data_IF_025904496205
#
_entry.id   IF_025904496205
#
_cell.length_a   1.000
_cell.length_b   1.000
_cell.length_c   1.000
_cell.angle_alpha   90.00
_cell.angle_beta   90.00
_cell.angle_gamma   90.00
#
_symmetry.space_group_name_H-M   'P 1'
#
loop_
_entity.id
_entity.type
_entity.pdbx_description
1 polymer ?
#
# COMPACT_ATOMS: atom_id res chain seq x y z
N UNK A 1 10.96 6.18 15.69
CA UNK A 1 9.87 6.94 15.59
C UNK A 1 8.84 5.40 15.43
N UNK A 2 7.85 5.25 16.07
CA UNK A 2 7.04 4.08 15.35
C UNK A 2 5.67 4.79 14.64
N UNK A 3 4.90 4.29 14.04
CA UNK A 3 4.21 4.84 13.17
C UNK A 3 3.29 3.84 13.18
N UNK A 4 2.02 3.81 13.51
CA UNK A 4 0.67 2.95 12.86
C UNK A 4 -0.45 3.67 12.57
N UNK A 5 -0.92 2.60 11.18
CA UNK A 5 -2.27 3.25 10.90
C UNK A 5 -3.32 4.07 11.92
N UNK A 6 -3.77 5.28 11.63
CA UNK A 6 -4.75 5.81 11.92
C UNK A 6 -6.09 4.94 12.52
N UNK A 7 -6.78 4.62 13.66
CA UNK A 7 -7.59 3.78 14.13
C UNK A 7 -7.18 2.39 14.60
N UNK A 8 -6.16 1.82 14.35
CA UNK A 8 -5.27 0.43 14.48
C UNK A 8 -4.24 0.35 15.59
N UNK A 9 -4.66 0.54 16.99
CA UNK A 9 -5.91 0.78 17.55
C UNK A 9 -6.70 1.77 17.58
N UNK A 10 -8.03 1.75 18.04
CA UNK A 10 -8.47 2.83 17.95
C UNK A 10 -8.09 4.14 18.50
N UNK A 11 -7.96 5.41 18.00
CA UNK A 11 -7.03 5.96 18.39
C UNK A 11 -7.03 6.87 20.07
N UNK A 12 -8.79 6.82 21.21
CA UNK A 12 -8.67 7.14 21.70
C UNK A 12 -7.53 5.94 22.87
N UNK A 13 -8.15 4.80 22.28
CA UNK A 13 -6.28 3.93 22.93
C UNK A 13 -5.03 3.67 22.54
N UNK A 14 -4.59 4.36 21.46
CA UNK A 14 -3.55 4.48 20.94
C UNK A 14 -3.22 5.91 21.64
N UNK A 15 -3.86 6.77 22.23
CA UNK A 15 -3.70 8.00 22.77
C UNK A 15 -3.42 7.83 24.16
N UNK A 16 -4.39 7.18 24.79
CA UNK A 16 -4.39 6.85 26.23
C UNK A 16 -2.89 5.86 26.49
N UNK A 17 -2.61 4.73 26.23
CA UNK A 17 -1.95 3.82 25.89
C UNK A 17 -0.17 4.51 25.03
N UNK A 18 -0.16 5.33 24.72
CA UNK A 18 0.98 6.16 24.34
C UNK A 18 1.67 4.92 22.83
N UNK A 19 0.93 4.31 22.17
CA UNK A 19 1.42 3.39 21.36
C UNK A 19 2.16 3.47 20.51
N UNK A 20 2.27 4.38 19.86
CA UNK A 20 3.22 5.56 18.36
C UNK A 20 3.66 6.77 18.69
N UNK A 21 4.15 6.93 18.44
CA UNK A 21 4.62 8.36 17.97
C UNK A 21 4.36 9.82 16.88
N UNK A 22 3.45 8.33 15.94
CA UNK A 22 2.93 9.58 15.10
C UNK A 22 1.72 8.17 14.14
N UNK A 23 1.48 8.81 13.02
CA UNK A 23 0.03 8.33 12.61
C UNK A 23 0.57 7.96 10.94
N UNK A 24 0.06 6.73 10.06
CA UNK A 24 -0.28 6.89 8.80
C UNK A 24 -1.71 7.23 8.79
N UNK A 25 -1.92 7.69 8.08
CA UNK A 25 -3.22 8.77 7.22
C UNK A 25 -3.43 8.94 6.22
N UNK A 26 -4.45 8.09 5.38
CA UNK A 26 -5.24 8.07 4.34
C UNK A 26 -6.50 7.67 4.09
N UNK A 27 -7.38 8.17 2.75
CA UNK A 27 -8.72 7.72 2.41
C UNK A 27 -9.16 8.92 1.69
N UNK A 28 -10.65 9.03 2.07
CA UNK A 28 -11.23 9.86 1.80
C UNK A 28 -10.78 11.56 2.43
N UNK A 29 -11.07 12.71 1.29
CA UNK A 29 -10.83 13.82 1.63
C UNK A 29 -11.23 14.17 3.18
N UNK A 30 -12.37 13.93 3.58
CA UNK A 30 -13.03 13.84 4.83
C UNK A 30 -12.12 13.24 5.38
N UNK A 31 -12.19 12.20 5.41
CA UNK A 31 -11.79 11.28 6.35
C UNK A 31 -10.71 11.47 6.96
N UNK A 32 -9.15 12.15 5.61
CA UNK A 32 -8.05 12.31 5.94
C UNK A 32 -7.97 13.73 6.73
N UNK A 33 -8.98 14.94 6.67
CA UNK A 33 -9.06 15.78 7.03
C UNK A 33 -9.36 15.72 8.75
N UNK A 34 -10.13 14.84 8.97
CA UNK A 34 -10.79 14.79 10.38
C UNK A 34 -9.93 13.88 11.23
N UNK A 35 -8.79 12.54 10.71
CA UNK A 35 -8.20 12.24 11.30
C UNK A 35 -6.87 12.87 11.46
N UNK A 36 -6.42 13.64 9.89
CA UNK A 36 -5.16 14.95 10.95
C UNK A 36 -5.66 16.23 11.62
N UNK A 37 -6.58 16.50 11.73
CA UNK A 37 -6.95 17.29 12.96
C UNK A 37 -6.86 16.55 14.36
N UNK A 38 -7.40 15.55 14.37
CA UNK A 38 -7.31 14.68 15.56
C UNK A 38 -5.87 14.52 15.85
N UNK A 39 -5.18 14.10 15.15
CA UNK A 39 -3.57 14.11 15.03
C UNK A 39 -3.07 15.27 15.56
N UNK A 40 -3.05 15.88 15.16
CA UNK A 40 -2.78 17.17 15.55
C UNK A 40 -3.05 18.00 16.59
N UNK A 41 -4.19 18.22 17.20
CA UNK A 41 -4.66 18.47 18.29
C UNK A 41 -4.29 17.46 19.67
N UNK A 42 -3.51 16.56 19.14
CA UNK A 42 -2.36 15.33 20.21
C UNK A 42 -0.98 15.93 20.04
N UNK A 43 -0.62 16.77 19.11
CA UNK A 43 0.59 17.21 18.73
C UNK A 43 1.74 15.65 17.67
N UNK A 44 0.52 14.94 17.37
CA UNK A 44 1.47 13.60 16.82
C UNK A 44 1.70 14.18 15.39
N UNK A 45 2.48 13.76 14.71
CA UNK A 45 2.98 14.17 13.45
C UNK A 45 2.54 12.65 12.50
N UNK A 46 2.16 12.75 11.47
CA UNK A 46 1.94 11.66 10.61
C UNK A 46 2.60 11.59 9.65
N UNK A 47 2.48 10.91 8.66
CA UNK A 47 2.15 10.21 7.08
C UNK A 47 1.30 9.98 6.81
N UNK A 48 1.06 11.19 5.85
CA UNK A 48 -0.05 11.31 4.61
C UNK A 48 0.35 10.06 3.41
N UNK A 49 -0.39 9.09 3.50
CA UNK A 49 -0.85 8.18 2.70
C UNK A 49 -2.09 8.27 1.74
N UNK A 50 -1.49 8.82 0.56
CA UNK A 50 -2.57 8.92 -0.85
C UNK A 50 -1.78 8.73 -1.49
N UNK A 51 -1.77 6.93 -2.43
CA UNK A 51 -1.42 6.08 -3.31
C UNK A 51 -2.13 6.28 -4.50
N UNK A 52 -1.43 6.68 -5.81
CA UNK A 52 -2.43 6.78 -6.87
C UNK A 52 -1.34 7.84 -8.20
N UNK A 53 -2.40 7.59 -9.08
CA UNK A 53 -1.76 8.58 -10.24
C UNK A 53 -1.02 10.01 -9.73
N UNK A 54 -0.72 10.96 -10.54
CA UNK A 54 -0.83 12.60 -10.89
C UNK A 54 -2.03 13.36 -10.35
N UNK A 55 -3.06 12.91 -10.65
CA UNK A 55 -4.16 13.25 -9.43
C UNK A 55 -4.28 13.31 -7.91
N UNK A 56 -3.93 11.74 -7.46
CA UNK A 56 -3.91 12.22 -6.06
C UNK A 56 -2.86 12.32 -5.57
N UNK A 57 -1.53 12.41 -6.17
CA UNK A 57 -0.48 13.18 -5.89
C UNK A 57 -0.74 14.46 -5.47
N UNK A 58 -1.38 14.91 -6.40
CA UNK A 58 -1.79 16.82 -6.95
C UNK A 58 -2.91 16.85 -5.69
N UNK A 59 -3.96 16.12 -5.37
CA UNK A 59 -4.72 16.03 -4.05
C UNK A 59 -4.04 15.49 -2.91
N UNK A 60 -3.26 15.15 -2.70
CA UNK A 60 -2.10 15.20 -1.07
C UNK A 60 -1.25 15.94 -1.54
N UNK A 61 -0.54 17.21 -2.31
CA UNK A 61 -0.11 18.37 -2.00
C UNK A 61 -0.85 19.09 -1.30
N UNK A 62 -1.77 19.39 -2.14
CA UNK A 62 -3.13 20.28 -1.12
C UNK A 62 -3.46 19.73 0.37
N UNK A 63 -3.99 18.43 0.67
CA UNK A 63 -4.00 18.31 1.96
C UNK A 63 -2.74 18.28 2.76
N UNK A 64 -1.37 18.14 2.13
CA UNK A 64 -0.11 18.06 3.02
C UNK A 64 -0.01 20.07 3.30
N UNK A 65 -0.67 20.79 2.82
CA UNK A 65 -0.75 21.61 2.62
C UNK A 65 -1.39 22.68 3.83
N UNK A 66 -2.55 21.99 4.25
CA UNK A 66 -3.40 22.16 5.13
C UNK A 66 -3.40 21.36 6.27
N UNK A 67 -2.67 20.42 6.57
CA UNK A 67 -3.13 20.08 7.51
C UNK A 67 -1.53 20.01 8.31
N UNK A 68 -1.12 20.73 9.23
CA UNK A 68 0.23 21.34 9.61
C UNK A 68 1.05 20.23 10.59
N UNK A 69 0.37 18.96 10.69
CA UNK A 69 0.81 17.94 11.28
C UNK A 69 1.44 17.23 10.20
N UNK A 70 0.87 17.21 8.85
CA UNK A 70 1.60 16.26 8.27
C UNK A 70 2.81 16.67 7.52
N UNK A 71 3.57 16.41 8.98
CA UNK A 71 5.37 16.29 9.12
C UNK A 71 5.92 15.63 8.17
N UNK A 72 5.88 14.36 8.40
CA UNK A 72 6.63 13.12 7.88
C UNK A 72 6.33 13.29 6.43
N UNK A 73 7.13 12.02 5.58
CA UNK A 73 7.26 12.19 3.98
C UNK A 73 5.80 11.89 3.71
N UNK A 74 5.04 11.87 2.69
CA UNK A 74 4.14 11.78 2.17
C UNK A 74 3.97 10.17 1.67
N UNK A 75 3.19 9.39 0.98
CA UNK A 75 3.28 8.40 0.64
C UNK A 75 2.48 8.52 -0.66
N UNK A 76 3.12 8.39 -2.28
CA UNK A 76 2.24 8.42 -3.00
C UNK A 76 2.20 7.12 -4.32
N UNK A 77 3.32 6.77 -4.50
CA UNK A 77 3.90 6.06 -5.06
C UNK A 77 3.98 6.10 -6.82
N UNK A 78 3.76 7.85 -6.68
CA UNK A 78 3.51 7.98 -8.05
C UNK A 78 5.07 7.53 -9.09
N UNK A 79 6.33 7.38 -8.54
CA UNK A 79 7.16 6.90 -9.38
C UNK A 79 6.78 5.09 -9.55
N UNK A 80 5.56 3.99 -9.19
CA UNK A 80 5.52 3.01 -9.17
C UNK A 80 4.73 3.07 -11.07
N UNK A 81 3.94 4.42 -11.28
CA UNK A 81 3.25 4.50 -13.32
C UNK A 81 4.25 4.39 -13.50
N UNK A 82 4.24 3.92 -15.06
CA UNK A 82 4.46 4.76 -16.42
C UNK A 82 3.92 5.84 -16.83
N UNK A 83 2.67 6.23 -16.44
CA UNK A 83 1.90 7.24 -17.01
C UNK A 83 1.36 7.88 -15.39
N UNK A 84 1.01 9.21 -15.29
CA UNK A 84 0.93 10.07 -13.92
C UNK A 84 -0.74 10.71 -14.49
N UNK A 85 -1.00 10.43 -15.59
CA UNK A 85 -2.33 10.62 -16.51
C UNK A 85 -2.56 12.39 -16.48
N UNK A 86 -1.27 12.77 -16.16
CA UNK A 86 -1.18 14.75 -16.10
C UNK A 86 -0.85 14.86 -17.79
N UNK A 87 -1.68 15.90 -18.06
CA UNK A 87 -0.80 16.84 -19.47
C UNK A 87 0.80 16.98 -18.86
N UNK A 88 0.70 17.65 -18.29
CA UNK A 88 2.15 18.20 -17.33
C UNK A 88 2.39 17.24 -15.91
N UNK A 89 3.75 16.37 -16.09
CA UNK A 89 3.83 16.13 -14.95
C UNK A 89 4.16 16.61 -13.48
N UNK A 90 3.68 16.35 -12.65
CA UNK A 90 4.17 16.82 -11.14
C UNK A 90 5.49 16.32 -10.93
N UNK A 91 6.77 18.01 -10.68
CA UNK A 91 7.90 18.01 -10.71
C UNK A 91 8.60 17.75 -9.31
N UNK A 92 9.39 16.66 -8.49
CA UNK A 92 9.51 16.80 -7.40
C UNK A 92 11.37 17.30 -6.95
N UNK A 93 11.29 18.79 -6.54
CA UNK A 93 12.26 18.84 -5.91
C UNK A 93 13.00 19.16 -4.79
N UNK A 94 14.34 18.38 -4.46
CA UNK A 94 14.79 18.06 -3.41
C UNK A 94 14.10 17.55 -2.20
N UNK A 95 12.91 16.71 -2.86
CA UNK A 95 12.61 15.30 -1.96
C UNK A 95 10.96 16.54 -1.71
N UNK A 96 10.35 17.38 -2.26
CA UNK A 96 9.61 18.41 -1.86
C UNK A 96 8.68 18.49 -3.17
N UNK A 97 7.51 18.52 -3.35
CA UNK A 97 6.39 18.67 -4.27
C UNK A 97 5.91 20.43 -4.37
N UNK A 98 6.16 21.83 -5.18
CA UNK A 98 4.96 22.73 -4.70
C UNK A 98 3.40 22.09 -4.90
N UNK A 99 2.54 23.04 -4.26
CA UNK A 99 1.49 22.90 -4.30
C UNK A 99 0.77 23.40 -5.50
N UNK A 100 0.27 22.70 -6.38
CA UNK A 100 -0.38 23.30 -7.63
C UNK A 100 -1.34 24.66 -7.38
N UNK A 101 -1.58 25.61 -8.23
CA UNK A 101 -2.02 26.82 -7.67
C UNK A 101 -3.04 27.23 -8.57
N UNK A 102 -3.30 25.89 -9.47
CA UNK A 102 -4.35 26.32 -10.51
C UNK A 102 -5.86 25.86 -9.69
N UNK A 103 -6.93 26.44 -10.07
CA UNK A 103 -8.24 25.61 -9.63
C UNK A 103 -8.35 24.55 -10.01
N UNK A 104 -9.47 24.05 -8.87
CA UNK A 104 -9.66 22.21 -8.38
C UNK A 104 -7.88 21.88 -7.87
N UNK A 105 -7.38 21.34 -8.11
CA UNK A 105 -6.33 20.23 -8.12
C UNK A 105 -5.02 21.28 -8.64
N UNK A 106 -4.99 22.12 -9.72
CA UNK A 106 -4.31 22.77 -9.92
C UNK A 106 -3.69 22.14 -11.19
N UNK A 107 -3.95 20.96 -11.91
CA UNK A 107 -3.84 20.14 -13.11
C UNK A 107 -4.15 19.62 -13.91
N UNK A 108 -4.07 19.46 -15.39
CA UNK A 108 -4.98 19.31 -16.00
C UNK A 108 -4.74 17.63 -16.59
N UNK A 109 -5.84 16.65 -16.42
CA UNK A 109 -5.77 15.75 -17.11
C UNK A 109 -5.40 15.53 -18.53
N UNK A 110 -4.63 14.22 -18.37
CA UNK A 110 -4.21 14.20 -20.01
C UNK A 110 -5.11 13.04 -20.78
N UNK A 111 -6.04 13.68 -21.58
CA UNK A 111 -7.71 12.73 -21.99
C UNK A 111 -6.78 11.57 -23.24
N UNK A 112 -6.03 11.97 -23.78
CA UNK A 112 -5.42 10.82 -24.61
C UNK A 112 -5.16 9.83 -23.66
N UNK A 113 -4.40 10.06 -22.65
CA UNK A 113 -4.00 8.44 -21.31
C UNK A 113 -4.83 8.10 -20.99
N UNK A 114 -5.82 9.05 -20.76
CA UNK A 114 -7.23 8.18 -20.61
C UNK A 114 -7.45 7.36 -21.20
N UNK A 115 -8.02 7.71 -22.55
CA UNK A 115 -8.30 6.67 -23.52
C UNK A 115 -7.76 5.28 -23.86
N UNK A 116 -5.99 5.97 -23.85
CA UNK A 116 -5.35 4.66 -24.09
C UNK A 116 -5.02 3.84 -22.80
N UNK A 117 -5.60 4.24 -21.04
CA UNK A 117 -5.55 3.05 -20.54
C UNK A 117 -6.88 3.06 -19.92
N UNK A 118 -8.38 3.28 -21.34
CA UNK A 118 -9.55 2.31 -21.28
C UNK A 118 -9.75 1.08 -20.61
N UNK A 119 -9.59 0.43 -19.24
CA UNK A 119 -10.45 -0.72 -19.46
C UNK A 119 -12.02 -1.38 -20.07
N UNK A 120 -11.83 -2.07 -19.99
CA UNK A 120 -13.45 -2.69 -21.00
C UNK A 120 -13.56 -3.79 -19.33
N UNK A 121 -15.32 -3.68 -20.16
CA UNK A 121 -15.55 -4.89 -18.47
C UNK A 121 -15.12 -5.97 -19.39
N UNK A 122 -14.79 -6.62 -18.30
CA UNK A 122 -15.39 -6.83 -16.67
C UNK A 122 -14.54 -5.83 -15.91
N UNK A 123 -13.58 -4.98 -16.08
CA UNK A 123 -12.52 -4.12 -15.34
C UNK A 123 -11.28 -4.74 -14.69
N UNK A 124 -11.10 -5.67 -15.38
CA UNK A 124 -10.39 -6.71 -14.46
C UNK A 124 -9.12 -7.06 -14.97
N UNK A 125 -7.70 -6.92 -14.67
CA UNK A 125 -6.28 -7.85 -15.12
C UNK A 125 -6.55 -8.87 -14.51
N UNK A 126 -5.60 -9.69 -15.66
CA UNK A 126 -5.56 -11.22 -15.22
C UNK A 126 -4.51 -11.41 -14.51
N UNK A 127 -5.08 -12.14 -13.11
CA UNK A 127 -4.06 -12.37 -12.04
C UNK A 127 -2.93 -13.13 -12.66
N UNK A 128 -1.73 -12.86 -12.75
CA UNK A 128 -0.52 -13.34 -13.05
C UNK A 128 -0.76 -14.76 -12.14
N UNK A 129 -0.29 -16.02 -12.55
CA UNK A 129 -0.26 -17.55 -11.55
C UNK A 129 1.08 -17.42 -11.08
N UNK A 130 1.34 -17.71 -9.79
CA UNK A 130 2.40 -17.96 -9.26
C UNK A 130 2.07 -18.37 -7.85
N UNK A 131 3.05 -19.13 -6.91
CA UNK A 131 3.25 -19.47 -5.64
C UNK A 131 3.96 -18.38 -5.12
N UNK A 132 3.49 -18.04 -4.05
CA UNK A 132 4.04 -17.52 -3.17
C UNK A 132 4.70 -18.25 -1.81
N UNK A 133 6.65 -18.36 -1.73
CA UNK A 133 6.54 -18.82 -0.55
C UNK A 133 7.25 -17.89 0.15
N UNK A 134 6.50 -18.32 1.36
CA UNK A 134 7.14 -17.32 2.67
C UNK A 134 8.11 -17.84 3.22
N UNK A 135 9.91 -17.67 3.09
CA UNK A 135 10.72 -18.49 3.85
C UNK A 135 11.25 -18.01 5.18
N UNK A 136 11.46 -18.64 6.35
CA UNK A 136 12.33 -18.30 7.47
C UNK A 136 13.64 -19.31 7.36
N UNK A 137 14.43 -18.21 8.73
CA UNK A 137 15.90 -19.03 8.94
C UNK A 137 15.19 -20.07 9.57
N UNK A 138 15.78 -21.33 9.37
CA UNK A 138 15.88 -22.45 9.81
C UNK A 138 14.88 -23.29 8.63
N UNK A 139 14.94 -22.86 7.61
CA UNK A 139 14.10 -23.85 6.45
C UNK A 139 12.60 -24.24 6.73
N UNK A 140 11.98 -23.24 7.25
CA UNK A 140 10.87 -23.38 7.54
C UNK A 140 10.02 -22.46 6.52
N UNK A 141 9.25 -23.20 5.74
CA UNK A 141 8.52 -22.29 4.65
C UNK A 141 7.14 -22.70 4.47
N UNK A 142 6.19 -21.62 3.76
CA UNK A 142 4.69 -21.62 3.86
C UNK A 142 4.10 -21.55 2.41
N UNK A 143 3.40 -21.94 1.49
CA UNK A 143 3.38 -21.73 0.54
C UNK A 143 1.75 -21.36 0.32
N UNK A 144 1.82 -20.25 -0.97
CA UNK A 144 0.31 -19.85 -1.12
C UNK A 144 0.04 -19.31 -2.21
N UNK A 145 -0.89 -19.29 -3.03
CA UNK A 145 -1.10 -19.56 -4.46
C UNK A 145 -1.73 -18.09 -4.71
N UNK A 146 -1.75 -17.04 -3.88
CA UNK A 146 -2.45 -15.46 -4.14
C UNK A 146 -2.17 -14.90 -2.47
N UNK A 147 -1.72 -13.71 -2.79
CA UNK A 147 -1.34 -12.55 -2.00
C UNK A 147 -2.66 -12.43 -1.12
N UNK A 148 -4.17 -11.82 -1.91
CA UNK A 148 -5.22 -11.31 -1.35
C UNK A 148 -5.69 -12.36 -0.52
N UNK A 149 -6.24 -13.57 -0.64
CA UNK A 149 -7.09 -14.57 -0.57
C UNK A 149 -6.23 -15.81 0.60
N UNK A 150 -5.17 -15.32 0.46
CA UNK A 150 -4.07 -16.65 0.97
C UNK A 150 -3.58 -16.01 2.24
N UNK A 151 -2.00 -15.31 1.71
CA UNK A 151 -1.41 -14.74 2.44
C UNK A 151 -1.88 -13.93 3.56
N UNK A 152 -2.54 -12.55 2.91
CA UNK A 152 -2.98 -11.44 3.63
C UNK A 152 -3.78 -12.17 4.93
N UNK A 153 -5.19 -13.04 4.63
CA UNK A 153 -5.54 -13.64 5.56
C UNK A 153 -4.68 -14.12 6.90
N UNK A 154 -3.75 -14.76 6.26
CA UNK A 154 -2.89 -15.88 7.31
C UNK A 154 -2.46 -15.23 8.47
N UNK A 155 -1.88 -14.26 7.75
CA UNK A 155 -1.19 -13.03 8.53
C UNK A 155 -1.76 -12.01 9.68
N UNK A 156 -2.50 -11.08 9.22
CA UNK A 156 -3.56 -10.25 9.66
C UNK A 156 -4.59 -10.82 10.27
N UNK A 157 -5.09 -11.43 9.70
CA UNK A 157 -6.29 -11.60 10.42
C UNK A 157 -6.64 -13.30 11.26
N UNK A 158 -5.87 -13.83 11.30
CA UNK A 158 -5.56 -15.21 11.81
C UNK A 158 -4.23 -15.34 12.71
N UNK A 159 -3.28 -14.65 12.44
CA UNK A 159 -2.24 -14.79 13.00
C UNK A 159 -1.19 -16.15 13.26
N UNK A 160 -1.41 -17.20 12.23
CA UNK A 160 -1.05 -17.98 11.98
C UNK A 160 0.31 -18.50 12.08
N UNK A 161 1.10 -17.47 11.66
CA UNK A 161 2.91 -17.14 11.44
C UNK A 161 2.88 -16.12 11.87
N UNK A 162 4.51 -15.79 12.31
CA UNK A 162 5.16 -14.36 12.50
C UNK A 162 5.31 -13.98 11.31
N UNK A 163 4.48 -12.13 11.56
CA UNK A 163 4.92 -11.74 9.96
C UNK A 163 6.43 -11.28 10.75
N UNK A 164 7.18 -10.62 9.65
CA UNK A 164 8.16 -9.62 9.57
C UNK A 164 9.57 -10.58 10.41
N UNK A 165 9.57 -11.93 10.62
CA UNK A 165 10.81 -12.16 10.95
C UNK A 165 12.04 -11.63 10.25
N UNK A 166 12.64 -11.19 11.16
CA UNK A 166 14.59 -10.90 10.48
C UNK A 166 14.92 -12.31 10.05
N UNK A 167 15.23 -12.29 8.61
CA UNK A 167 15.86 -13.01 7.63
C UNK A 167 14.57 -13.86 7.10
N UNK A 168 13.24 -13.52 7.40
CA UNK A 168 11.99 -13.75 6.23
C UNK A 168 12.45 -13.37 5.26
N UNK A 169 12.16 -14.38 4.01
CA UNK A 169 12.43 -13.44 2.96
C UNK A 169 10.89 -14.53 2.02
N UNK A 170 10.43 -13.38 0.79
CA UNK A 170 9.53 -13.81 0.24
C UNK A 170 9.68 -14.43 -1.13
N UNK A 171 9.85 -15.48 -1.99
CA UNK A 171 9.76 -16.14 -3.05
C UNK A 171 8.65 -16.21 -3.68
N UNK A 172 9.04 -15.70 -5.55
CA UNK A 172 8.01 -16.01 -6.06
C UNK A 172 8.24 -16.85 -7.25
N UNK A 173 7.16 -18.35 -7.87
CA UNK A 173 7.49 -19.03 -8.26
C UNK A 173 6.32 -19.19 -9.25
N UNK A 174 6.79 -18.28 -10.25
CA UNK A 174 5.83 -18.35 -11.79
C UNK A 174 5.61 -19.48 -12.41
N UNK A 175 4.24 -19.44 -12.90
CA UNK A 175 3.84 -20.76 -13.77
C UNK A 175 5.02 -20.59 -15.02
N UNK A 176 5.78 -21.52 -14.82
CA UNK A 176 6.57 -22.20 -15.64
C UNK A 176 6.21 -23.28 -16.62
N UNK A 177 4.95 -24.01 -17.03
CA UNK A 177 4.38 -24.33 -17.02
C UNK A 177 4.68 -26.32 -16.89
N UNK A 178 5.33 -26.68 -16.01
CA UNK A 178 5.65 -27.76 -15.08
C UNK A 178 4.45 -28.51 -14.90
N UNK A 179 4.65 -29.77 -14.56
CA UNK A 179 3.53 -30.91 -13.84
C UNK A 179 3.66 -30.30 -12.40
N UNK A 180 5.06 -29.68 -11.86
CA UNK A 180 5.09 -30.13 -10.22
C UNK A 180 4.65 -28.52 -9.85
N UNK A 181 4.67 -27.43 -10.68
CA UNK A 181 4.18 -26.28 -10.29
C UNK A 181 2.47 -26.84 -10.54
N UNK A 182 2.10 -27.36 -11.34
CA UNK A 182 0.77 -27.03 -11.49
C UNK A 182 -0.11 -28.43 -10.35
N UNK A 183 0.74 -28.91 -10.01
CA UNK A 183 0.30 -30.17 -9.14
C UNK A 183 0.26 -29.27 -7.44
N UNK A 184 1.13 -28.33 -7.32
CA UNK A 184 1.63 -27.98 -6.61
C UNK A 184 0.52 -26.64 -6.17
N UNK A 185 -0.02 -26.00 -7.20
CA UNK A 185 -0.69 -24.58 -7.43
C UNK A 185 -2.38 -25.28 -6.75
N UNK A 186 -2.75 -26.39 -7.52
CA UNK A 186 -3.94 -27.08 -7.48
C UNK A 186 -4.16 -26.92 -5.74
N UNK A 187 -3.06 -27.83 -5.60
CA UNK A 187 -3.41 -27.80 -4.05
C UNK A 187 -3.42 -26.52 -3.16
N UNK A 188 -2.68 -25.83 -3.22
CA UNK A 188 -2.89 -24.32 -2.56
C UNK A 188 -3.92 -24.04 -2.67
N UNK A 189 -5.04 -23.74 -4.00
CA UNK A 189 -6.53 -23.40 -3.74
C UNK A 189 -7.35 -24.16 -2.99
N UNK A 190 -6.68 -25.27 -1.91
CA UNK A 190 -7.48 -25.92 -1.02
C UNK A 190 -6.94 -25.43 0.46
N UNK A 191 -5.62 -24.71 0.30
CA UNK A 191 -5.18 -24.08 1.56
C UNK A 191 -3.74 -24.00 1.69
N UNK A 192 -3.18 -22.92 2.48
CA UNK A 192 -1.46 -23.21 2.53
C UNK A 192 -0.89 -24.69 2.83
N UNK A 193 0.14 -24.80 2.02
CA UNK A 193 1.03 -25.56 2.65
C UNK A 193 2.55 -25.29 3.06
N UNK A 194 2.65 -26.31 3.71
CA UNK A 194 4.46 -26.17 4.61
C UNK A 194 5.12 -27.30 4.00
N UNK A 195 6.37 -26.79 4.03
CA UNK A 195 7.29 -27.23 4.15
C UNK A 195 8.48 -26.94 5.01
N UNK A 196 9.33 -28.07 4.80
CA UNK A 196 10.55 -27.85 5.82
C UNK A 196 11.80 -28.21 5.01
N UNK A 197 12.83 -26.96 4.55
CA UNK A 197 14.08 -27.27 3.57
C UNK A 197 15.34 -27.35 4.83
N UNK A 198 16.04 -28.39 4.10
CA UNK A 198 17.14 -28.88 5.01
C UNK A 198 18.13 -27.71 4.83
#
# INVERSE_FOLDING_TARGET
PIAIHFGAPPFPTAMKEAVCDGFVIGGGVSTVLEQGQLAGAFEHPFWLQMVGVGLVTALSAHLGAVLPFAQWPTITCMNNYTDDLLTKPLTIKGGYLQVPEGPGLGVDVNEEALVKYRMEPPYELPHPRHILSVVWPGGRVVHFANMRDHVWPHFRQRGNDPAQVPGATLEVWDDDGSKEWADLYERLQKGPMREQRS
#
